data_IF_343459082170
#
_entry.id   IF_343459082170
#
_cell.length_a   1.000
_cell.length_b   1.000
_cell.length_c   1.000
_cell.angle_alpha   90.00
_cell.angle_beta   90.00
_cell.angle_gamma   90.00
#
_symmetry.space_group_name_H-M   'P 1'
#
loop_
_entity.id
_entity.type
_entity.pdbx_description
1 polymer ?
#
# COMPACT_ATOMS: atom_id res chain seq x y z
N UNK A 1 3.02 -52.46 -32.11
CA UNK A 1 1.31 -51.70 -32.22
C UNK A 1 0.47 -51.74 -30.84
N UNK A 2 0.75 -53.28 -30.06
CA UNK A 2 -0.41 -52.49 -29.21
C UNK A 2 0.40 -51.50 -27.75
N UNK A 3 1.14 -52.23 -27.21
CA UNK A 3 2.03 -50.69 -26.63
C UNK A 3 2.15 -49.86 -27.15
N UNK A 4 2.48 -49.24 -28.06
CA UNK A 4 2.76 -47.68 -28.40
C UNK A 4 1.20 -47.00 -29.18
N UNK A 5 0.46 -48.12 -28.94
CA UNK A 5 -1.31 -47.17 -29.11
C UNK A 5 -1.45 -47.37 -27.23
N UNK A 6 -1.21 -47.68 -26.51
CA UNK A 6 -1.35 -47.35 -25.23
C UNK A 6 -0.74 -46.09 -24.61
N UNK A 7 0.39 -46.31 -24.92
CA UNK A 7 1.82 -45.37 -24.59
C UNK A 7 1.14 -43.86 -25.27
N UNK A 8 0.67 -43.92 -26.69
CA UNK A 8 -0.13 -42.54 -27.00
C UNK A 8 -1.38 -42.46 -26.27
N UNK A 9 -2.38 -43.41 -26.26
CA UNK A 9 -3.10 -42.97 -25.35
C UNK A 9 -3.18 -42.57 -23.84
N UNK A 10 -2.07 -42.95 -23.34
CA UNK A 10 -1.55 -42.33 -21.85
C UNK A 10 -1.06 -40.63 -22.09
N UNK A 11 -0.59 -40.80 -23.11
CA UNK A 11 0.51 -39.57 -23.46
C UNK A 11 -0.94 -38.04 -23.62
N UNK A 12 -2.00 -38.50 -24.32
CA UNK A 12 -2.82 -37.90 -24.54
C UNK A 12 -3.87 -37.44 -23.43
N UNK A 13 -3.87 -38.51 -22.50
CA UNK A 13 -4.22 -38.34 -21.72
C UNK A 13 -4.22 -37.15 -20.38
N UNK A 14 -2.76 -37.43 -20.36
CA UNK A 14 -1.98 -36.47 -19.65
C UNK A 14 -1.92 -35.02 -20.32
N UNK A 15 -1.91 -35.11 -21.35
CA UNK A 15 -1.95 -33.69 -22.07
C UNK A 15 -3.30 -32.91 -21.85
N UNK A 16 -4.58 -33.40 -21.39
CA UNK A 16 -5.61 -32.82 -21.64
C UNK A 16 -5.70 -32.71 -20.18
N UNK A 17 -5.28 -33.45 -19.13
CA UNK A 17 -5.20 -33.57 -17.73
C UNK A 17 -4.56 -31.98 -17.07
N UNK A 18 -3.10 -31.82 -17.83
CA UNK A 18 -2.15 -30.81 -17.60
C UNK A 18 -3.23 -29.56 -18.13
N UNK A 19 -3.75 -29.55 -19.21
CA UNK A 19 -4.36 -28.82 -19.83
C UNK A 19 -5.61 -28.01 -18.93
N UNK A 20 -6.41 -28.58 -18.42
CA UNK A 20 -7.30 -28.94 -17.58
C UNK A 20 -6.99 -27.85 -16.31
N UNK A 21 -6.12 -28.74 -15.44
CA UNK A 21 -5.21 -28.18 -14.12
C UNK A 21 -4.92 -26.45 -14.78
N UNK A 22 -4.34 -26.88 -15.99
CA UNK A 22 -4.32 -25.05 -16.17
C UNK A 22 -5.15 -24.14 -16.28
N UNK A 23 -6.11 -24.98 -16.66
CA UNK A 23 -7.30 -23.53 -16.42
C UNK A 23 -8.10 -23.43 -15.31
N UNK A 24 -8.40 -25.03 -14.28
CA UNK A 24 -8.28 -24.52 -13.15
C UNK A 24 -7.45 -23.51 -12.33
N UNK A 25 -6.55 -23.64 -12.60
CA UNK A 25 -5.27 -22.79 -11.31
C UNK A 25 -5.43 -21.12 -12.41
N UNK A 26 -5.81 -21.04 -13.40
CA UNK A 26 -5.90 -19.49 -14.15
C UNK A 26 -7.54 -19.11 -13.37
N UNK A 27 -8.09 -20.01 -13.19
CA UNK A 27 -9.99 -19.42 -12.47
C UNK A 27 -9.59 -19.41 -11.02
N UNK A 28 -8.22 -19.98 -10.47
CA UNK A 28 -8.53 -19.85 -9.27
C UNK A 28 -7.62 -18.55 -8.48
N UNK A 29 -6.67 -18.47 -9.55
CA UNK A 29 -5.50 -17.43 -9.81
C UNK A 29 -6.13 -15.44 -9.86
N UNK A 30 -7.22 -15.66 -10.89
CA UNK A 30 -8.11 -14.65 -11.11
C UNK A 30 -9.24 -14.87 -9.57
N UNK A 31 -9.60 -15.94 -9.45
CA UNK A 31 -11.06 -15.64 -8.30
C UNK A 31 -9.69 -15.35 -6.71
N UNK A 32 -8.77 -15.26 -6.77
CA UNK A 32 -8.20 -15.04 -5.67
C UNK A 32 -7.59 -13.39 -5.64
N UNK A 33 -6.75 -12.99 -6.83
CA UNK A 33 -6.61 -11.77 -7.12
C UNK A 33 -7.82 -10.75 -7.23
N UNK A 34 -9.23 -11.02 -7.29
CA UNK A 34 -10.44 -10.62 -7.31
C UNK A 34 -10.73 -9.77 -5.64
N UNK A 35 -10.79 -11.42 -5.44
CA UNK A 35 -10.70 -11.23 -3.82
C UNK A 35 -10.02 -9.69 -3.13
N UNK A 36 -8.54 -10.24 -3.59
CA UNK A 36 -7.51 -9.38 -2.92
C UNK A 36 -7.66 -7.75 -2.90
N UNK A 37 -7.97 -7.77 -4.44
CA UNK A 37 -8.49 -6.09 -4.91
C UNK A 37 -9.49 -5.62 -4.62
N UNK A 38 -10.95 -6.40 -4.17
CA UNK A 38 -11.81 -6.13 -3.34
C UNK A 38 -11.79 -5.71 -2.11
N UNK A 39 -10.84 -6.22 -1.15
CA UNK A 39 -10.76 -6.24 0.05
C UNK A 39 -9.98 -4.81 0.25
N UNK A 40 -9.09 -4.91 -0.61
CA UNK A 40 -8.03 -3.78 -0.89
C UNK A 40 -8.53 -2.22 -0.82
N UNK A 41 -9.32 -2.63 -1.89
CA UNK A 41 -10.52 -1.15 -1.95
C UNK A 41 -11.37 -0.84 -1.01
N UNK A 42 -11.82 -1.95 -0.65
CA UNK A 42 -12.93 -1.40 0.42
C UNK A 42 -12.12 -1.19 1.51
N UNK A 43 -11.07 -1.55 1.78
CA UNK A 43 -9.70 -0.94 3.19
C UNK A 43 -9.62 0.34 2.61
N UNK A 44 -8.81 0.77 1.72
CA UNK A 44 -9.08 1.89 1.21
C UNK A 44 -9.49 2.91 1.06
N UNK A 45 -10.96 2.71 0.35
CA UNK A 45 -12.29 3.78 0.57
C UNK A 45 -12.64 4.18 2.15
N UNK A 46 -12.40 2.96 2.90
CA UNK A 46 -12.22 3.37 3.79
C UNK A 46 -11.79 4.61 4.98
N UNK A 47 -9.77 4.18 4.50
CA UNK A 47 -9.46 5.17 4.85
C UNK A 47 -9.42 6.20 4.30
N UNK A 48 -9.74 6.95 3.17
CA UNK A 48 -10.30 7.82 2.58
C UNK A 48 -10.94 8.40 3.10
N UNK A 49 -12.15 8.00 3.75
CA UNK A 49 -13.07 8.89 3.81
C UNK A 49 -12.87 9.03 5.68
N UNK A 50 -12.01 8.51 6.28
CA UNK A 50 -11.48 9.02 7.47
C UNK A 50 -10.31 10.37 7.37
N UNK A 51 -9.67 10.36 5.85
CA UNK A 51 -9.13 11.48 5.86
C UNK A 51 -9.77 12.43 5.49
N UNK A 52 -10.61 12.49 4.47
CA UNK A 52 -11.13 14.01 3.29
C UNK A 52 -12.51 13.48 3.95
N UNK A 53 -13.42 13.10 4.59
CA UNK A 53 -14.53 12.79 5.20
C UNK A 53 -15.70 12.80 4.05
N UNK A 54 -15.18 12.18 2.44
CA UNK A 54 -15.81 11.85 1.33
C UNK A 54 -15.64 12.82 0.53
N UNK A 55 -14.70 13.78 0.71
CA UNK A 55 -13.99 14.78 -0.57
C UNK A 55 -13.61 14.73 -1.60
N UNK A 56 -12.92 13.48 -1.70
CA UNK A 56 -11.92 13.11 -2.38
C UNK A 56 -12.10 11.43 -3.25
N UNK A 57 -11.62 11.09 -4.18
CA UNK A 57 -11.99 9.72 -4.25
C UNK A 57 -11.23 9.31 -3.93
N UNK A 58 -11.29 7.91 -3.56
CA UNK A 58 -10.51 6.93 -3.17
C UNK A 58 -9.62 6.02 -3.92
N UNK A 59 -8.32 6.12 -3.54
CA UNK A 59 -7.39 5.00 -4.89
C UNK A 59 -8.20 3.66 -5.24
N UNK A 60 -7.91 3.30 -6.20
CA UNK A 60 -8.18 1.79 -6.80
C UNK A 60 -7.59 1.03 -7.02
N UNK A 61 -7.10 -0.30 -6.94
CA UNK A 61 -6.49 -1.35 -7.32
C UNK A 61 -6.98 -2.23 -8.20
N UNK A 62 -6.55 -2.76 -9.55
CA UNK A 62 -7.18 -3.76 -10.14
C UNK A 62 -6.35 -4.43 -10.89
N UNK A 63 -6.39 -5.82 -10.79
CA UNK A 63 -5.53 -6.94 -11.13
C UNK A 63 -5.86 -7.25 -12.59
N UNK A 64 -5.36 -7.02 -13.90
CA UNK A 64 -5.42 -7.72 -15.08
C UNK A 64 -4.99 -8.98 -15.33
N UNK A 65 -4.38 -9.92 -16.12
CA UNK A 65 -3.98 -10.80 -16.59
C UNK A 65 -2.69 -10.53 -16.62
N UNK A 66 -1.74 -9.86 -16.99
CA UNK A 66 -0.30 -9.66 -16.87
C UNK A 66 0.10 -8.44 -15.58
N UNK A 67 -0.83 -8.02 -15.10
CA UNK A 67 -0.34 -6.74 -14.31
C UNK A 67 -1.39 -6.43 -13.40
N UNK A 68 -1.13 -4.62 -12.85
CA UNK A 68 -2.04 -3.96 -12.17
C UNK A 68 -2.25 -2.32 -13.02
N UNK A 69 -3.24 -2.13 -12.60
CA UNK A 69 -4.15 -0.54 -12.58
C UNK A 69 -3.72 -0.06 -11.03
N UNK A 70 -3.10 1.16 -10.43
CA UNK A 70 -3.46 1.22 -9.45
C UNK A 70 -4.11 3.33 -9.94
N UNK A 71 -4.92 3.47 -9.78
CA UNK A 71 -5.52 5.06 -9.90
C UNK A 71 -6.34 5.66 -9.22
N UNK A 72 -6.72 6.84 -9.11
CA UNK A 72 -7.58 7.21 -8.45
C UNK A 72 -8.46 8.16 -9.64
N UNK A 73 -9.68 7.76 -9.35
CA UNK A 73 -11.03 8.01 -10.15
C UNK A 73 -10.53 9.64 -10.35
N UNK A 74 -11.29 10.27 -11.56
CA UNK A 74 -11.63 11.43 -11.73
C UNK A 74 -10.40 12.31 -11.08
N UNK A 75 -9.09 12.26 -11.13
CA UNK A 75 -7.94 12.96 -10.24
C UNK A 75 -7.02 11.90 -10.52
N UNK A 76 -6.10 13.31 -11.44
CA UNK A 76 -4.50 12.87 -11.85
C UNK A 76 -3.44 14.11 -10.97
N UNK A 77 -3.86 15.04 -9.57
CA UNK A 77 -2.97 15.59 -9.11
C UNK A 77 -1.88 14.81 -8.90
N UNK A 78 -0.33 15.23 -8.29
CA UNK A 78 0.28 15.05 -7.94
C UNK A 78 0.27 14.49 -6.66
N UNK A 79 0.00 15.22 -5.71
CA UNK A 79 -0.47 15.41 -4.42
C UNK A 79 -1.38 13.42 -3.86
N UNK A 80 -2.61 13.53 -5.00
CA UNK A 80 -3.17 12.58 -4.98
C UNK A 80 -2.74 11.13 -5.17
N UNK A 81 -2.26 11.16 -6.08
CA UNK A 81 -0.92 10.02 -6.37
C UNK A 81 -0.09 9.48 -5.04
N UNK A 82 0.40 10.29 -4.48
CA UNK A 82 0.92 10.45 -2.96
C UNK A 82 0.34 10.09 -1.83
N UNK A 83 -0.72 10.66 -1.77
CA UNK A 83 -1.76 10.35 -0.48
C UNK A 83 -2.31 8.82 -0.87
N UNK A 84 -2.80 8.47 -2.13
CA UNK A 84 -3.17 6.73 -2.93
C UNK A 84 -2.42 6.07 -1.86
N UNK A 85 -0.62 6.39 -2.54
CA UNK A 85 0.18 5.78 -1.97
C UNK A 85 0.25 5.14 -0.53
N UNK A 86 0.01 6.50 0.27
CA UNK A 86 -0.19 6.24 1.80
C UNK A 86 -1.10 5.29 2.30
N UNK A 87 -2.56 5.70 1.61
CA UNK A 87 -3.69 4.96 1.54
C UNK A 87 -3.66 3.16 1.53
N UNK A 88 -3.00 3.03 0.16
CA UNK A 88 -3.01 1.72 -0.40
C UNK A 88 -1.47 0.88 0.91
N UNK A 89 -0.33 1.47 1.46
CA UNK A 89 0.17 1.04 2.32
C UNK A 89 -0.42 0.89 3.71
N UNK A 90 -1.21 1.71 4.22
CA UNK A 90 -2.01 1.76 5.48
C UNK A 90 -2.72 0.51 4.89
N UNK A 91 -3.93 0.51 4.31
CA UNK A 91 -4.81 -0.66 4.15
C UNK A 91 -3.75 -2.29 3.51
N UNK A 92 -3.10 -2.23 3.52
CA UNK A 92 -1.93 -3.51 2.98
C UNK A 92 -1.78 -3.71 4.74
N UNK A 93 -0.92 -2.84 5.63
CA UNK A 93 -0.83 -2.86 6.69
C UNK A 93 -1.65 -3.38 7.39
N UNK A 94 -2.98 -3.33 7.47
CA UNK A 94 -3.79 -3.54 8.34
C UNK A 94 -4.82 -5.05 8.06
N UNK A 95 -4.66 -5.09 6.39
CA UNK A 95 -5.18 -6.33 6.45
C UNK A 95 -4.17 -7.60 6.17
N UNK A 96 -2.96 -7.47 6.43
CA UNK A 96 -1.88 -8.12 6.34
C UNK A 96 -1.27 -8.62 7.79
N UNK A 97 -0.27 -9.21 8.08
CA UNK A 97 0.73 -9.59 8.63
C UNK A 97 1.93 -8.78 8.80
N UNK A 98 2.25 -7.81 7.90
CA UNK A 98 2.94 -6.88 8.08
C UNK A 98 3.36 -6.48 9.84
N UNK A 99 4.77 -6.35 9.93
CA UNK A 99 4.71 -5.95 11.35
C UNK A 99 4.74 -4.15 11.09
N UNK A 100 5.82 -3.84 10.38
CA UNK A 100 6.13 -2.50 10.27
C UNK A 100 5.87 -1.81 9.11
N UNK A 101 5.49 -0.39 8.93
CA UNK A 101 5.20 0.41 7.73
C UNK A 101 6.56 1.74 7.70
N UNK A 102 6.99 1.68 6.57
CA UNK A 102 8.11 2.93 7.01
C UNK A 102 7.75 4.16 5.76
N UNK A 103 7.23 5.39 5.96
CA UNK A 103 7.55 6.28 5.16
C UNK A 103 8.44 7.49 5.17
N UNK A 104 8.87 7.88 4.14
CA UNK A 104 10.01 9.08 3.78
C UNK A 104 8.79 10.30 4.01
N UNK A 105 9.81 11.42 4.30
CA UNK A 105 9.28 12.55 4.38
C UNK A 105 8.67 12.85 2.80
N UNK A 106 9.19 12.59 2.00
CA UNK A 106 9.36 12.67 0.39
C UNK A 106 8.12 12.48 -0.28
N UNK A 107 7.71 11.32 0.50
CA UNK A 107 5.73 10.86 0.15
C UNK A 107 4.90 12.37 0.84
N UNK A 108 5.25 12.26 2.15
CA UNK A 108 4.43 12.89 3.08
C UNK A 108 3.84 14.55 2.57
N UNK A 109 5.52 15.00 2.14
CA UNK A 109 5.66 16.18 1.74
C UNK A 109 4.63 16.95 0.65
N UNK A 110 3.93 15.98 -0.34
CA UNK A 110 3.36 16.48 -0.98
C UNK A 110 1.57 16.31 -0.80
N UNK A 111 1.62 15.67 0.22
CA UNK A 111 0.41 15.91 1.05
C UNK A 111 -0.47 17.24 1.53
N UNK A 112 -1.06 17.64 1.56
CA UNK A 112 -1.57 18.51 2.39
C UNK A 112 -1.85 18.38 4.19
N UNK A 113 -1.00 19.57 4.46
CA UNK A 113 -1.01 19.39 6.07
C UNK A 113 -1.86 18.84 6.43
N UNK A 114 -3.22 19.67 6.66
CA UNK A 114 -4.53 18.57 7.38
C UNK A 114 -4.80 17.14 7.03
N UNK A 115 -4.69 16.95 5.82
CA UNK A 115 -4.86 15.15 5.66
C UNK A 115 -3.43 14.65 6.32
N UNK A 116 -2.37 15.82 6.22
CA UNK A 116 -1.46 14.63 7.37
C UNK A 116 -1.45 14.37 8.50
N UNK A 117 -2.09 15.00 9.44
CA UNK A 117 -2.96 15.25 10.74
C UNK A 117 -3.58 13.65 10.95
N UNK A 118 -4.63 13.91 10.09
CA UNK A 118 -5.45 12.50 9.65
C UNK A 118 -4.62 10.98 9.58
N UNK A 119 -3.45 11.57 8.76
CA UNK A 119 -2.77 9.95 8.51
C UNK A 119 -1.86 9.82 9.47
N UNK A 120 -1.22 10.79 10.41
CA UNK A 120 -0.62 10.64 11.90
C UNK A 120 -1.62 9.74 12.70
N UNK A 121 -3.17 10.25 13.14
CA UNK A 121 -3.88 9.86 13.87
C UNK A 121 -4.35 8.79 13.49
N UNK A 122 -4.37 7.88 11.98
CA UNK A 122 -4.25 6.73 11.48
C UNK A 122 -3.20 5.72 11.88
N UNK A 123 -2.16 6.60 11.94
CA UNK A 123 -0.73 5.70 12.40
C UNK A 123 -0.80 5.57 13.50
N UNK A 124 -0.92 6.16 14.57
CA UNK A 124 -1.33 5.88 16.21
C UNK A 124 -2.45 4.95 16.11
N UNK A 125 -3.37 4.60 15.24
CA UNK A 125 -4.61 3.88 15.46
C UNK A 125 -4.68 2.79 15.03
N UNK A 126 -3.67 2.07 14.47
CA UNK A 126 -3.41 1.08 13.59
C UNK A 126 -3.02 -0.09 13.97
N UNK A 127 -2.77 0.02 15.54
CA UNK A 127 -2.00 -1.14 16.02
C UNK A 127 -0.89 -1.91 15.89
N UNK A 128 0.13 -1.01 14.99
CA UNK A 128 1.08 -2.01 14.33
C UNK A 128 2.23 -0.68 14.23
N UNK A 129 3.60 -1.22 14.10
CA UNK A 129 4.69 0.13 13.95
C UNK A 129 4.31 0.67 13.14
N UNK A 130 4.26 2.24 12.88
CA UNK A 130 5.02 2.98 12.13
C UNK A 130 5.88 3.91 12.24
N UNK A 131 6.75 3.64 11.18
CA UNK A 131 8.15 4.66 11.50
C UNK A 131 8.10 5.90 10.41
N UNK A 132 7.98 7.08 10.73
CA UNK A 132 7.82 8.10 9.57
C UNK A 132 9.67 8.90 10.07
N UNK A 133 9.54 9.57 8.68
CA UNK A 133 10.49 10.64 9.04
C UNK A 133 9.74 12.08 8.23
N UNK A 134 9.38 12.73 8.99
CA UNK A 134 9.13 14.41 9.02
C UNK A 134 10.17 15.62 9.36
N UNK A 135 10.07 16.55 8.33
CA UNK A 135 11.12 17.60 8.97
C UNK A 135 10.32 19.26 8.99
N UNK A 136 8.72 18.94 8.57
CA UNK A 136 7.74 20.35 9.43
C UNK A 136 6.89 20.29 10.44
N UNK A 137 7.40 19.29 11.16
CA UNK A 137 6.65 19.33 12.48
C UNK A 137 6.18 20.57 13.31
N UNK A 138 6.58 21.47 13.01
CA UNK A 138 6.05 22.67 13.60
C UNK A 138 4.69 23.14 13.10
N UNK A 139 4.35 23.24 11.66
CA UNK A 139 3.27 23.44 10.75
C UNK A 139 1.88 22.82 11.02
N UNK A 140 1.84 21.67 11.90
CA UNK A 140 0.80 20.72 12.49
C UNK A 140 -0.04 21.79 13.66
N UNK A 141 -1.45 21.43 13.91
CA UNK A 141 -2.11 21.25 14.93
C UNK A 141 -1.08 21.24 16.56
N UNK A 142 -0.98 21.86 17.77
CA UNK A 142 -0.75 21.54 18.52
C UNK A 142 -1.13 20.19 19.42
N UNK A 143 -2.13 19.76 19.32
CA UNK A 143 -2.08 18.27 19.07
C UNK A 143 -1.19 17.72 18.79
N UNK A 144 -1.10 17.46 17.13
CA UNK A 144 -0.39 16.19 16.45
C UNK A 144 1.44 16.55 16.54
N UNK A 145 1.91 17.82 16.77
CA UNK A 145 3.52 18.54 17.63
C UNK A 145 3.91 17.49 18.39
N UNK A 146 2.24 17.88 19.71
CA UNK A 146 2.91 17.12 20.74
C UNK A 146 2.92 15.64 20.36
N UNK A 147 2.05 14.83 19.83
CA UNK A 147 2.16 13.64 19.31
C UNK A 147 3.56 13.08 19.00
N UNK A 148 4.08 13.54 17.70
CA UNK A 148 4.92 13.69 17.02
C UNK A 148 5.90 13.81 17.92
N UNK A 149 6.26 15.07 19.15
CA UNK A 149 7.42 15.05 20.09
C UNK A 149 7.44 14.01 20.85
N UNK A 150 6.29 13.63 21.35
CA UNK A 150 6.69 12.16 22.54
C UNK A 150 6.98 11.02 21.91
N UNK A 151 6.15 11.00 20.28
CA UNK A 151 7.11 9.83 19.81
C UNK A 151 8.54 9.94 18.86
N UNK A 152 8.88 10.69 18.69
CA UNK A 152 10.41 10.99 18.37
C UNK A 152 11.69 10.61 19.14
N UNK A 153 12.14 9.47 18.47
CA UNK A 153 13.10 8.42 18.78
C UNK A 153 13.94 8.92 17.77
N UNK A 154 14.82 10.05 16.79
CA UNK A 154 15.52 10.45 16.64
C UNK A 154 15.42 11.92 16.42
N UNK A 155 16.08 12.95 16.59
CA UNK A 155 15.99 14.57 15.82
C UNK A 155 17.45 14.72 15.66
N UNK A 156 17.16 15.12 13.69
CA UNK A 156 18.67 15.36 13.74
C UNK A 156 18.15 17.49 13.49
N UNK A 157 19.22 17.56 13.36
CA UNK A 157 19.57 19.38 13.45
C UNK A 157 20.84 19.31 12.62
N UNK A 158 21.18 20.80 12.17
CA UNK A 158 22.02 21.34 11.81
C UNK A 158 23.26 21.21 13.10
N UNK A 159 24.61 21.61 12.78
CA UNK A 159 25.59 22.01 13.16
C UNK A 159 26.01 20.89 14.65
N UNK A 160 26.31 19.81 13.00
CA UNK A 160 26.83 19.00 14.50
C UNK A 160 26.35 17.56 15.43
N UNK A 161 25.08 18.08 14.98
CA UNK A 161 23.58 16.93 14.87
C UNK A 161 22.98 16.22 13.63
N UNK A 162 23.68 16.19 12.94
CA UNK A 162 23.18 15.50 11.70
C UNK A 162 23.56 13.83 11.80
N UNK A 163 23.04 13.41 10.86
CA UNK A 163 22.96 11.47 11.43
C UNK A 163 24.55 11.27 11.32
N UNK A 164 25.70 11.72 10.65
CA UNK A 164 26.65 11.46 10.59
C UNK A 164 27.93 12.47 11.40
N UNK A 165 27.20 13.44 11.86
CA UNK A 165 27.56 14.52 13.06
C UNK A 165 28.35 15.89 11.52
N UNK A 166 28.06 15.82 10.04
CA UNK A 166 28.88 16.77 9.78
C UNK A 166 27.33 17.29 8.51
N UNK A 167 27.24 18.06 7.84
CA UNK A 167 26.43 18.24 6.69
C UNK A 167 26.97 17.81 5.33
N UNK A 168 25.97 17.13 4.38
CA UNK A 168 26.28 16.73 2.88
C UNK A 168 26.23 18.08 2.23
N UNK A 169 27.78 18.84 2.21
CA UNK A 169 27.50 19.94 0.90
C UNK A 169 27.60 19.29 -0.16
#
# INVERSE_FOLDING_TARGET
>A
MQKENDAYEKLQQLKEARDADAERLKTIKQQQLALISYRLNEEMSRLNDAIYEGSYNAPVLDFTDTGYNFFTPDDTGTGIAYKGLVVYDLAVLRLTRLPVLVHDSVVLKQISDDAIEKIIELYFTCGKQVIIALDKQDSYSEKTSRLLSESAVLRLTSNGQELFGRSWG
#
